data_IF_995509713769
#
_entry.id   IF_995509713769
#
_cell.length_a   1.000
_cell.length_b   1.000
_cell.length_c   1.000
_cell.angle_alpha   90.00
_cell.angle_beta   90.00
_cell.angle_gamma   90.00
#
_symmetry.space_group_name_H-M   'P 1'
#
loop_
_entity.id
_entity.type
_entity.pdbx_description
1 polymer ?
#
# COMPACT_ATOMS: atom_id res chain seq x y z
N UNK A 1 -18.89 25.15 10.67
CA UNK A 1 -17.78 24.35 9.92
C UNK A 1 -16.44 24.75 10.60
N UNK A 2 -15.84 24.67 11.23
CA UNK A 2 -14.35 24.78 11.91
C UNK A 2 -13.74 24.11 11.03
N UNK A 3 -13.09 25.29 10.68
CA UNK A 3 -11.74 24.63 9.37
C UNK A 3 -10.53 24.31 10.46
N UNK A 4 -10.35 22.83 10.48
CA UNK A 4 -9.24 22.58 11.16
C UNK A 4 -7.98 23.42 10.71
N UNK A 5 -7.18 23.90 11.41
CA UNK A 5 -5.92 24.61 11.20
C UNK A 5 -4.94 23.59 10.78
N UNK A 6 -4.42 23.31 9.04
CA UNK A 6 -3.61 22.28 9.29
C UNK A 6 -2.20 22.94 9.40
N UNK A 7 -1.72 22.11 10.54
CA UNK A 7 -0.73 21.95 11.21
C UNK A 7 0.40 21.37 10.18
N UNK A 8 1.72 22.35 8.97
CA UNK A 8 2.52 21.14 8.49
C UNK A 8 3.49 20.04 9.52
N UNK A 9 3.57 20.57 10.55
CA UNK A 9 4.30 19.81 11.22
C UNK A 9 3.70 18.16 11.23
N UNK A 10 2.60 18.07 11.69
CA UNK A 10 1.79 17.15 12.08
C UNK A 10 1.67 15.92 10.61
N UNK A 11 1.30 16.78 9.69
CA UNK A 11 1.25 16.37 8.51
C UNK A 11 2.51 15.61 8.03
N UNK A 12 3.28 16.12 7.75
CA UNK A 12 4.97 16.03 7.97
C UNK A 12 5.52 14.40 8.53
N UNK A 13 5.33 14.29 10.04
CA UNK A 13 5.20 13.50 10.97
C UNK A 13 4.28 12.04 10.49
N UNK A 14 3.09 12.84 9.77
CA UNK A 14 2.25 11.13 9.53
C UNK A 14 2.89 10.49 8.88
N UNK A 15 3.49 11.36 7.48
CA UNK A 15 3.52 10.73 5.99
C UNK A 15 4.92 10.45 6.30
N UNK A 16 5.88 10.59 6.86
CA UNK A 16 7.06 10.20 7.24
C UNK A 16 6.99 8.92 8.03
N UNK A 17 5.97 8.60 9.29
CA UNK A 17 5.40 7.64 9.56
C UNK A 17 4.90 6.56 9.02
N UNK A 18 4.37 7.09 8.30
CA UNK A 18 3.45 6.15 6.87
C UNK A 18 4.10 5.28 5.92
N UNK A 19 4.87 6.22 5.44
CA UNK A 19 5.90 5.73 4.68
C UNK A 19 6.93 4.78 5.03
N UNK A 20 7.59 5.13 6.42
CA UNK A 20 8.14 4.12 7.11
C UNK A 20 7.71 2.77 7.28
N UNK A 21 6.28 2.87 7.90
CA UNK A 21 5.75 1.60 8.35
C UNK A 21 5.54 1.18 6.80
N UNK A 22 4.71 1.49 5.48
CA UNK A 22 5.14 0.45 4.59
C UNK A 22 6.44 0.09 3.56
N UNK A 23 7.23 0.53 4.21
CA UNK A 23 8.75 0.26 3.53
C UNK A 23 9.57 -0.44 4.94
N UNK A 24 9.18 -0.67 5.52
CA UNK A 24 10.02 -1.61 7.17
C UNK A 24 9.75 -3.17 6.45
N UNK A 25 9.17 -2.93 5.35
CA UNK A 25 9.12 -4.45 4.77
C UNK A 25 10.20 -4.19 3.44
N UNK A 26 11.23 -4.41 4.09
CA UNK A 26 12.50 -4.82 3.31
C UNK A 26 13.06 -3.65 2.17
N UNK A 27 12.83 -2.73 1.62
CA UNK A 27 13.61 -1.98 0.77
C UNK A 27 14.19 -0.67 1.30
N UNK A 28 15.78 -0.07 1.42
CA UNK A 28 16.32 0.64 2.06
C UNK A 28 16.14 1.63 2.13
N UNK A 29 15.97 2.40 3.47
CA UNK A 29 15.78 3.70 3.62
C UNK A 29 16.63 4.93 2.34
N UNK A 30 16.22 5.29 1.90
CA UNK A 30 16.78 6.77 1.16
C UNK A 30 16.82 7.50 2.51
N UNK A 31 18.66 7.81 2.70
CA UNK A 31 19.05 8.76 3.29
C UNK A 31 18.33 10.09 3.40
N UNK A 32 17.62 10.50 2.40
CA UNK A 32 17.90 11.75 1.90
C UNK A 32 16.09 12.26 2.18
N UNK A 33 15.24 11.17 2.35
CA UNK A 33 13.93 11.40 2.29
C UNK A 33 13.22 12.84 3.14
N UNK A 34 13.41 12.45 4.22
CA UNK A 34 13.42 13.31 5.10
C UNK A 34 13.84 14.59 5.36
N UNK A 35 15.06 14.86 4.84
CA UNK A 35 15.38 15.94 4.45
C UNK A 35 14.44 16.67 2.93
N UNK A 36 14.24 15.91 1.86
CA UNK A 36 13.47 16.30 0.78
C UNK A 36 11.88 16.51 1.35
N UNK A 37 11.83 15.94 1.90
CA UNK A 37 9.96 16.33 3.13
C UNK A 37 9.72 17.49 3.59
N UNK A 38 11.35 17.71 4.44
CA UNK A 38 11.37 18.62 5.32
C UNK A 38 11.40 20.06 4.67
N UNK A 39 12.55 20.35 3.09
CA UNK A 39 12.54 21.23 2.73
C UNK A 39 10.81 21.71 2.30
N UNK A 40 10.43 20.61 1.64
CA UNK A 40 9.01 21.01 0.89
C UNK A 40 8.53 21.34 1.58
N UNK A 41 7.90 21.21 3.31
CA UNK A 41 6.98 21.54 4.16
C UNK A 41 7.71 23.25 4.57
N UNK A 42 8.96 23.32 4.68
CA UNK A 42 9.41 24.84 5.14
C UNK A 42 10.10 25.42 4.19
N UNK A 43 9.75 25.63 2.58
CA UNK A 43 10.76 26.53 2.10
C UNK A 43 9.39 27.49 1.83
N UNK A 44 7.91 27.34 2.05
CA UNK A 44 7.21 28.65 1.68
C UNK A 44 6.45 29.26 3.07
N UNK A 45 6.25 30.60 3.12
CA UNK A 45 5.42 31.24 4.11
C UNK A 45 3.78 30.55 4.15
N UNK A 46 3.53 30.41 5.21
CA UNK A 46 1.89 30.27 4.98
C UNK A 46 0.79 30.77 4.73
N UNK A 47 1.13 31.99 3.96
CA UNK A 47 0.66 33.14 3.29
C UNK A 47 0.28 32.80 1.79
N UNK A 48 1.24 32.09 1.41
CA UNK A 48 1.45 31.13 0.15
C UNK A 48 0.55 30.53 -0.69
N UNK A 49 -0.72 30.83 -1.30
CA UNK A 49 -1.74 30.36 -1.62
C UNK A 49 -1.40 28.71 -2.13
N UNK A 50 -0.35 28.55 -2.88
CA UNK A 50 0.33 27.81 -3.71
C UNK A 50 0.77 26.56 -2.63
N UNK A 51 1.58 27.08 -1.58
CA UNK A 51 1.88 26.07 -0.33
C UNK A 51 0.78 25.66 0.83
N UNK A 52 -0.30 26.60 0.87
CA UNK A 52 -1.91 25.97 1.64
C UNK A 52 -2.14 24.79 0.49
N UNK A 53 -2.18 24.96 -0.88
CA UNK A 53 -3.15 23.70 -1.78
C UNK A 53 -1.74 22.52 -2.11
N UNK A 54 -0.32 22.91 -1.60
CA UNK A 54 0.43 21.73 -1.18
C UNK A 54 0.32 20.89 -0.35
N UNK A 55 -0.28 21.58 1.02
CA UNK A 55 -0.16 21.52 2.27
C UNK A 55 -1.93 20.35 2.20
N UNK A 56 -3.09 20.91 1.80
CA UNK A 56 -4.04 19.94 1.59
C UNK A 56 -3.63 18.95 0.82
N UNK A 57 -2.91 19.12 -0.30
CA UNK A 57 -2.95 17.45 -1.11
C UNK A 57 -2.22 16.71 -0.72
N UNK A 58 -1.11 17.18 0.27
CA UNK A 58 -0.46 16.50 1.61
C UNK A 58 -1.37 15.76 2.69
N UNK A 59 -1.96 16.64 3.03
CA UNK A 59 -2.84 16.01 3.86
C UNK A 59 -4.13 14.46 3.32
N UNK A 60 -4.46 14.72 1.80
CA UNK A 60 -5.25 13.53 1.36
C UNK A 60 -4.25 12.57 1.25
N UNK A 61 -3.04 12.35 0.41
CA UNK A 61 -1.63 11.47 0.27
C UNK A 61 -1.96 10.89 1.74
N UNK A 62 -1.76 11.60 2.67
CA UNK A 62 -1.85 10.91 4.28
C UNK A 62 -3.08 10.18 4.24
N UNK A 63 -4.23 10.73 4.15
CA UNK A 63 -5.31 10.15 4.10
C UNK A 63 -5.25 9.28 3.09
N UNK A 64 -5.08 9.03 2.00
CA UNK A 64 -5.25 7.55 1.13
C UNK A 64 -3.82 6.66 1.46
N UNK A 65 -2.93 7.03 1.99
CA UNK A 65 -1.64 5.80 2.70
C UNK A 65 -2.25 5.43 3.35
N UNK A 66 -3.34 5.67 4.72
CA UNK A 66 -4.04 5.07 5.58
C UNK A 66 -4.95 4.47 5.50
N UNK A 67 -5.89 4.87 4.68
CA UNK A 67 -6.73 4.25 4.05
C UNK A 67 -6.44 2.63 3.09
N UNK A 68 -5.70 2.57 1.93
CA UNK A 68 -5.08 2.08 1.89
C UNK A 68 -4.19 0.83 2.96
N UNK A 69 -3.79 1.48 3.79
CA UNK A 69 -2.89 0.16 5.00
C UNK A 69 -4.34 -0.31 5.46
N UNK A 70 -5.04 -0.01 6.07
CA UNK A 70 -6.87 -0.36 6.52
C UNK A 70 -7.23 -1.41 5.14
N UNK A 71 -7.38 -1.07 4.25
CA UNK A 71 -7.93 -1.80 3.31
C UNK A 71 -6.99 -3.14 2.82
N UNK A 72 -5.28 -3.31 2.70
CA UNK A 72 -5.01 -4.47 3.02
C UNK A 72 -5.00 -5.15 4.22
N UNK A 73 -5.57 -4.79 5.56
CA UNK A 73 -5.42 -5.49 6.85
C UNK A 73 -6.91 -5.80 6.82
N UNK A 74 -8.23 -5.18 5.92
CA UNK A 74 -9.37 -5.80 5.63
C UNK A 74 -9.30 -6.97 4.97
N UNK A 75 -8.41 -6.86 3.61
CA UNK A 75 -8.30 -7.94 2.84
C UNK A 75 -8.05 -9.09 3.47
N UNK A 76 -7.02 -8.91 4.09
CA UNK A 76 -6.17 -10.25 4.91
C UNK A 76 -7.32 -10.97 5.67
N UNK A 77 -7.76 -10.13 6.62
CA UNK A 77 -8.70 -10.94 7.62
C UNK A 77 -9.72 -11.39 6.86
N UNK A 78 -10.48 -10.98 6.30
CA UNK A 78 -11.93 -11.49 5.26
C UNK A 78 -11.97 -12.00 4.13
N UNK A 79 -10.62 -12.18 3.34
CA UNK A 79 -10.16 -13.04 2.30
C UNK A 79 -9.02 -13.27 2.08
N UNK A 80 -8.60 -14.33 3.07
CA UNK A 80 -7.06 -14.84 3.36
C UNK A 80 -7.13 -15.92 1.51
N UNK A 81 -8.25 -16.28 1.18
CA UNK A 81 -7.88 -16.92 -0.14
C UNK A 81 -7.99 -15.54 -2.03
N UNK A 82 -7.55 -14.77 -1.53
CA UNK A 82 -7.84 -13.79 -2.63
C UNK A 82 -6.51 -14.02 -3.39
N UNK A 83 -5.38 -14.21 -3.04
CA UNK A 83 -4.09 -14.19 -3.71
C UNK A 83 -4.35 -16.20 -3.91
N UNK A 84 -5.16 -16.96 -3.66
CA UNK A 84 -5.20 -18.38 -4.16
C UNK A 84 -5.48 -18.08 -5.57
N UNK A 85 -4.92 -18.56 -6.39
CA UNK A 85 -4.96 -19.16 -8.12
C UNK A 85 -6.47 -19.88 -7.98
N UNK A 86 -7.04 -20.32 -8.71
CA UNK A 86 -8.24 -21.17 -9.27
C UNK A 86 -7.98 -22.06 -9.23
N UNK A 87 -6.89 -22.42 -9.96
CA UNK A 87 -5.86 -23.98 -10.08
C UNK A 87 -5.45 -24.62 -8.39
N UNK A 88 -4.91 -23.51 -7.98
CA UNK A 88 -4.62 -23.64 -6.36
C UNK A 88 -6.17 -24.48 -5.32
N UNK A 89 -7.05 -23.40 -5.94
CA UNK A 89 -8.63 -23.53 -4.96
C UNK A 89 -9.25 -24.91 -5.46
N UNK A 90 -9.31 -25.38 -7.01
CA UNK A 90 -9.49 -26.86 -7.12
C UNK A 90 -8.98 -27.70 -6.68
N UNK A 91 -7.64 -27.69 -6.68
CA UNK A 91 -6.63 -28.32 -5.79
C UNK A 91 -6.99 -28.88 -4.75
N UNK A 92 -7.11 -28.11 -3.61
CA UNK A 92 -7.46 -27.91 -2.11
C UNK A 92 -8.87 -28.54 -2.41
N UNK A 93 -9.70 -28.12 -3.07
CA UNK A 93 -10.98 -28.65 -3.01
C UNK A 93 -11.01 -30.07 -3.33
N UNK A 94 -10.26 -30.73 -4.11
CA UNK A 94 -10.21 -32.35 -4.31
C UNK A 94 -9.79 -32.79 -3.07
N UNK A 95 -8.75 -32.34 -2.68
CA UNK A 95 -8.11 -33.21 -1.55
C UNK A 95 -8.77 -32.94 -0.25
N UNK A 96 -10.09 -31.72 -0.62
CA UNK A 96 -10.82 -32.55 0.56
C UNK A 96 -11.68 -33.66 0.62
N UNK A 97 -12.45 -33.88 -0.63
CA UNK A 97 -12.91 -35.32 -0.59
C UNK A 97 -11.73 -36.53 -0.97
N UNK A 98 -10.55 -36.51 -0.67
CA UNK A 98 -10.11 -37.40 -1.29
C UNK A 98 -9.25 -37.78 -2.48
N UNK A 99 -9.38 -36.50 -3.64
CA UNK A 99 -9.46 -36.95 -4.71
C UNK A 99 -8.32 -35.50 -5.03
N UNK A 100 -7.53 -36.22 -5.90
CA UNK A 100 -6.32 -35.54 -6.78
C UNK A 100 -6.78 -34.72 -7.66
N UNK A 101 -6.51 -33.81 -8.84
CA UNK A 101 -6.65 -32.78 -10.03
C UNK A 101 -5.95 -33.39 -10.54
N UNK A 102 -6.03 -34.41 -12.13
CA UNK A 102 -4.93 -34.52 -13.10
C UNK A 102 -4.20 -33.29 -13.69
N UNK A 103 -3.12 -33.75 -13.72
CA UNK A 103 -2.49 -33.06 -14.54
C UNK A 103 -2.88 -32.19 -15.40
N UNK A 104 -2.73 -30.88 -15.10
CA UNK A 104 -2.95 -29.94 -16.88
C UNK A 104 -2.02 -30.33 -17.60
N UNK A 105 -2.76 -31.57 -18.56
CA UNK A 105 -2.37 -31.55 -20.22
C UNK A 105 -1.56 -30.69 -20.59
N UNK A 106 -1.45 -28.95 -20.51
CA UNK A 106 -0.94 -28.21 -21.63
C UNK A 106 0.34 -28.11 -21.68
N UNK A 107 1.21 -28.43 -20.70
CA UNK A 107 2.88 -28.68 -20.44
C UNK A 107 3.46 -29.81 -21.32
N UNK A 108 2.68 -30.94 -21.48
CA UNK A 108 2.71 -32.40 -21.93
C UNK A 108 2.83 -32.18 -23.86
N UNK A 109 1.86 -31.41 -24.15
CA UNK A 109 2.20 -31.20 -25.80
C UNK A 109 3.44 -30.24 -26.44
N UNK A 110 3.85 -29.05 -25.52
CA UNK A 110 4.48 -28.38 -25.79
C UNK A 110 6.23 -29.30 -25.47
N UNK A 111 6.86 -30.57 -25.01
CA UNK A 111 7.71 -31.22 -25.11
C UNK A 111 7.21 -32.51 -25.54
N UNK A 112 6.78 -32.85 -26.81
CA UNK A 112 6.68 -33.96 -27.93
C UNK A 112 7.75 -33.27 -28.90
N UNK A 113 9.09 -33.93 -28.65
CA UNK A 113 9.79 -34.04 -29.89
C UNK A 113 9.95 -35.29 -30.13
#
# INVERSE_FOLDING_TARGET
>A
MASLQIRPTHIYRGLYREVRRVKAIGQGDSPDFAGMLRTGFTSAPATNQAHVKELHDASEILLFLRSQRKYTELLERYNPGATMTQAERNRLTARRVGLNLPKDNSDDFFNKK
#
